data_IF_892390978120
#
_entry.id   IF_892390978120
#
_cell.length_a   1.000
_cell.length_b   1.000
_cell.length_c   1.000
_cell.angle_alpha   90.00
_cell.angle_beta   90.00
_cell.angle_gamma   90.00
#
_symmetry.space_group_name_H-M   'P 1'
#
loop_
_entity.id
_entity.type
_entity.pdbx_description
1 polymer ?
#
# COMPACT_ATOMS: atom_id res chain seq x y z
N UNK A 1 -37.03 12.01 43.28
CA UNK A 1 -35.99 10.68 42.72
C UNK A 1 -35.61 10.71 41.69
N UNK A 2 -34.70 11.86 41.63
CA UNK A 2 -34.05 12.12 39.91
C UNK A 2 -32.81 11.23 40.36
N UNK A 3 -32.13 10.25 39.43
CA UNK A 3 -31.33 9.42 39.21
C UNK A 3 -29.87 9.62 38.83
N UNK A 4 -28.84 10.21 39.31
CA UNK A 4 -27.73 10.69 38.95
C UNK A 4 -26.66 9.84 38.03
N UNK A 5 -27.09 9.96 36.51
CA UNK A 5 -26.51 9.78 35.08
C UNK A 5 -25.05 10.01 35.32
N UNK A 6 -24.04 9.46 36.14
CA UNK A 6 -22.31 10.09 36.02
C UNK A 6 -22.21 9.67 34.36
N UNK A 7 -22.24 10.88 33.92
CA UNK A 7 -21.28 10.95 32.78
C UNK A 7 -19.73 11.05 33.12
N UNK A 8 -18.97 9.42 33.21
CA UNK A 8 -17.92 9.47 32.69
C UNK A 8 -17.48 10.06 31.50
N UNK A 9 -17.46 11.45 30.67
CA UNK A 9 -17.20 12.08 29.69
C UNK A 9 -15.34 12.42 30.05
N UNK A 10 -14.28 11.03 29.45
CA UNK A 10 -12.72 11.54 29.64
C UNK A 10 -12.84 12.86 28.68
N UNK A 11 -12.68 14.05 28.85
CA UNK A 11 -12.68 15.21 28.59
C UNK A 11 -11.11 15.02 27.34
N UNK A 12 -11.28 15.13 26.07
CA UNK A 12 -10.03 14.91 25.51
C UNK A 12 -9.31 15.87 25.50
N UNK A 13 -9.91 17.07 26.02
CA UNK A 13 -8.83 18.27 26.52
C UNK A 13 -7.63 17.70 26.96
N UNK A 14 -7.91 17.43 28.37
CA UNK A 14 -7.58 16.39 29.22
C UNK A 14 -6.15 15.39 28.82
N UNK A 15 -6.39 14.80 28.01
CA UNK A 15 -5.54 13.68 27.29
C UNK A 15 -4.47 14.43 26.68
N UNK A 16 -5.28 15.13 25.39
CA UNK A 16 -3.65 16.28 24.60
C UNK A 16 -2.90 16.82 25.57
N UNK A 17 -3.48 17.06 26.36
CA UNK A 17 -2.47 17.90 28.04
C UNK A 17 -1.47 17.16 28.37
N UNK A 18 -2.11 15.88 28.77
CA UNK A 18 -1.35 15.17 29.01
C UNK A 18 0.37 14.35 28.10
N UNK A 19 -0.77 13.82 26.93
CA UNK A 19 0.48 13.33 25.86
C UNK A 19 1.59 14.53 25.33
N UNK A 20 1.38 16.01 25.27
CA UNK A 20 2.05 16.94 24.78
C UNK A 20 2.91 16.76 25.92
N UNK A 21 2.96 17.03 27.34
CA UNK A 21 3.61 16.88 28.55
C UNK A 21 4.90 15.63 28.74
N UNK A 22 4.10 14.32 28.11
CA UNK A 22 5.04 13.26 28.13
C UNK A 22 6.41 13.53 27.01
N UNK A 23 5.71 14.05 25.94
CA UNK A 23 6.99 14.09 24.88
C UNK A 23 7.68 14.84 24.86
N UNK A 24 7.66 16.07 26.06
CA UNK A 24 8.86 17.11 26.58
C UNK A 24 10.41 16.23 27.27
N UNK A 25 9.86 14.97 27.91
CA UNK A 25 10.67 14.45 28.62
C UNK A 25 11.05 13.14 28.15
N UNK A 26 11.13 13.04 26.75
CA UNK A 26 11.83 12.15 26.55
C UNK A 26 13.10 12.66 25.01
N UNK A 27 13.39 13.62 25.34
CA UNK A 27 14.48 13.14 24.92
C UNK A 27 16.43 13.19 25.50
N UNK A 28 16.76 11.58 25.15
CA UNK A 28 18.10 11.68 25.08
C UNK A 28 18.12 10.18 24.71
N UNK A 29 18.22 9.81 23.23
CA UNK A 29 19.66 8.80 23.03
C UNK A 29 19.13 8.88 21.29
N UNK A 30 19.19 9.69 20.55
CA UNK A 30 19.57 9.37 19.29
C UNK A 30 21.04 9.25 18.54
N UNK A 31 21.56 8.32 18.10
CA UNK A 31 22.38 7.15 17.30
C UNK A 31 21.80 6.80 16.04
N UNK A 32 22.21 8.08 15.11
CA UNK A 32 21.68 7.64 13.72
C UNK A 32 22.74 7.18 12.87
N UNK A 33 22.67 5.65 12.57
CA UNK A 33 23.37 5.26 11.99
C UNK A 33 23.01 6.02 10.46
N UNK A 34 23.80 6.29 9.63
CA UNK A 34 23.66 7.03 8.48
C UNK A 34 23.97 5.76 7.42
N UNK A 35 22.86 5.26 6.61
CA UNK A 35 23.01 4.06 5.67
C UNK A 35 22.52 5.38 4.96
N UNK A 36 23.77 6.05 3.69
CA UNK A 36 23.42 7.37 2.65
C UNK A 36 23.02 6.08 1.44
N UNK A 37 21.98 5.73 0.84
CA UNK A 37 21.47 4.65 -0.41
C UNK A 37 22.33 5.78 -1.89
N UNK A 38 22.64 7.29 -1.32
CA UNK A 38 23.50 7.60 -2.35
C UNK A 38 24.84 7.10 -2.47
N UNK A 39 25.42 6.79 -0.98
CA UNK A 39 26.47 6.33 -1.17
C UNK A 39 26.95 5.10 -2.07
N UNK A 40 26.10 3.81 -2.19
CA UNK A 40 25.87 2.77 -2.93
C UNK A 40 25.32 3.31 -3.90
N UNK A 41 24.82 3.98 -4.83
CA UNK A 41 24.40 4.39 -6.31
C UNK A 41 26.21 5.00 -7.13
N UNK A 42 26.92 5.91 -6.14
CA UNK A 42 28.35 6.35 -6.52
C UNK A 42 29.04 4.83 -7.21
N UNK A 43 29.04 3.73 -6.13
CA UNK A 43 29.84 2.83 -6.49
C UNK A 43 29.71 1.83 -7.35
N UNK A 44 28.42 1.78 -7.66
CA UNK A 44 27.85 1.12 -9.02
C UNK A 44 28.09 1.74 -10.56
N UNK A 45 28.23 2.44 -10.27
CA UNK A 45 28.39 3.79 -11.23
C UNK A 45 29.91 3.51 -11.86
N UNK A 46 30.80 3.44 -10.94
CA UNK A 46 32.23 2.94 -11.46
C UNK A 46 32.61 2.55 -12.05
N UNK A 47 31.90 1.05 -12.27
CA UNK A 47 32.34 -0.33 -12.60
C UNK A 47 31.20 -0.42 -14.15
N UNK A 48 30.62 0.47 -14.66
CA UNK A 48 30.16 0.58 -15.75
C UNK A 48 30.69 1.18 -17.05
N UNK A 49 31.78 2.28 -16.54
CA UNK A 49 32.23 3.64 -17.89
C UNK A 49 33.25 3.08 -18.56
N UNK A 50 33.31 1.96 -19.19
CA UNK A 50 34.04 1.34 -20.80
C UNK A 50 33.46 0.72 -21.68
N UNK A 51 32.74 1.66 -22.52
CA UNK A 51 33.11 1.48 -24.10
C UNK A 51 31.95 2.59 -24.42
N UNK A 52 32.59 3.51 -25.57
CA UNK A 52 31.49 4.54 -26.20
C UNK A 52 31.65 4.37 -27.57
N UNK A 53 30.64 3.46 -27.88
CA UNK A 53 30.77 3.42 -29.39
C UNK A 53 29.00 4.17 -29.80
N UNK A 54 29.11 5.29 -30.23
CA UNK A 54 28.24 6.02 -30.48
C UNK A 54 27.78 5.48 -32.08
N UNK A 55 27.11 4.72 -31.92
CA UNK A 55 25.65 4.56 -33.59
C UNK A 55 24.70 4.89 -33.42
N UNK A 56 24.63 5.99 -34.27
CA UNK A 56 22.96 6.75 -34.60
C UNK A 56 21.86 5.76 -34.70
N UNK A 57 21.35 5.61 -33.18
CA UNK A 57 19.57 5.45 -33.44
C UNK A 57 19.02 6.43 -34.00
N UNK A 58 18.69 6.48 -34.96
CA UNK A 58 17.45 7.54 -35.67
C UNK A 58 16.39 7.72 -34.90
N UNK A 59 15.90 8.82 -34.02
CA UNK A 59 14.90 8.41 -33.09
C UNK A 59 13.85 8.85 -34.16
N UNK A 60 13.05 7.71 -34.15
CA UNK A 60 11.38 7.56 -34.73
C UNK A 60 10.42 8.30 -33.52
N UNK A 61 9.44 9.10 -33.75
CA UNK A 61 9.01 9.77 -32.59
C UNK A 61 7.89 8.85 -32.31
N UNK A 62 7.67 8.14 -31.24
CA UNK A 62 6.97 7.96 -29.68
C UNK A 62 5.94 7.56 -30.07
N UNK A 63 5.52 5.91 -30.38
CA UNK A 63 4.43 5.86 -30.12
C UNK A 63 3.93 6.01 -28.70
N UNK A 64 3.75 6.78 -27.99
CA UNK A 64 3.01 6.95 -26.31
C UNK A 64 2.19 5.65 -26.26
N UNK A 65 2.85 4.40 -26.26
CA UNK A 65 2.23 3.53 -25.25
C UNK A 65 1.53 3.44 -24.41
N UNK A 66 -0.18 4.27 -24.65
CA UNK A 66 -1.11 4.09 -23.77
C UNK A 66 -1.04 3.18 -23.15
N UNK A 67 -0.25 2.83 -21.73
CA UNK A 67 0.04 1.87 -21.32
C UNK A 67 -1.47 1.18 -20.26
N UNK A 68 -2.17 0.05 -21.21
CA UNK A 68 -3.28 -0.04 -20.98
C UNK A 68 -4.11 0.03 -19.55
N UNK A 69 -5.03 0.27 -19.64
CA UNK A 69 -5.58 0.65 -17.82
C UNK A 69 -5.91 -0.65 -17.32
N UNK A 70 -5.42 -0.79 -16.10
CA UNK A 70 -5.56 -1.80 -15.30
C UNK A 70 -7.33 -2.28 -15.19
N UNK A 71 -7.07 -3.27 -15.39
CA UNK A 71 -8.68 -3.76 -15.59
C UNK A 71 -9.41 -4.17 -14.64
N UNK A 72 -10.74 -3.64 -14.11
CA UNK A 72 -11.71 -3.52 -12.87
C UNK A 72 -12.71 -4.47 -12.90
N UNK A 73 -12.32 -6.16 -13.71
CA UNK A 73 -13.37 -6.93 -14.12
C UNK A 73 -13.16 -7.66 -12.88
N UNK A 74 -14.33 -8.17 -11.72
CA UNK A 74 -14.33 -8.96 -10.69
C UNK A 74 -13.43 -10.33 -10.83
N UNK A 75 -13.50 -10.85 -12.07
CA UNK A 75 -12.79 -12.26 -11.85
C UNK A 75 -11.49 -12.39 -12.29
N UNK A 76 -10.59 -10.80 -13.44
CA UNK A 76 -9.54 -10.80 -13.23
C UNK A 76 -8.91 -10.46 -11.29
N UNK A 77 -9.63 -9.61 -11.15
CA UNK A 77 -8.76 -9.43 -9.60
C UNK A 77 -9.19 -10.62 -8.95
N UNK A 78 -10.42 -11.34 -8.62
CA UNK A 78 -10.62 -12.92 -8.80
C UNK A 78 -9.19 -13.52 -8.30
N UNK A 79 -8.69 -13.83 -9.63
CA UNK A 79 -7.68 -14.11 -10.71
C UNK A 79 -6.08 -13.97 -10.00
N UNK A 80 -5.99 -12.58 -9.68
CA UNK A 80 -5.20 -12.24 -9.68
C UNK A 80 -4.68 -12.08 -7.73
N UNK A 81 -5.42 -12.35 -6.93
CA UNK A 81 -5.50 -12.40 -5.55
C UNK A 81 -5.23 -13.73 -5.51
N UNK A 82 -5.87 -15.05 -6.14
CA UNK A 82 -5.66 -16.09 -5.92
C UNK A 82 -6.22 -16.73 -4.89
N UNK A 83 -7.56 -16.26 -4.66
CA UNK A 83 -8.46 -17.00 -3.51
C UNK A 83 -8.50 -18.60 -3.57
N UNK A 84 -8.40 -18.94 -2.45
CA UNK A 84 -8.92 -20.59 -2.05
C UNK A 84 -9.63 -20.78 -1.05
N UNK A 85 -10.89 -21.45 -1.08
CA UNK A 85 -11.44 -22.21 -0.16
C UNK A 85 -10.98 -22.69 1.00
N UNK A 86 -10.89 -21.59 2.29
CA UNK A 86 -10.73 -22.48 3.06
C UNK A 86 -9.70 -21.82 3.72
N UNK A 87 -9.14 -20.57 2.76
CA UNK A 87 -7.95 -19.59 3.53
C UNK A 87 -8.31 -18.71 4.93
N UNK A 88 -7.40 -18.97 5.86
CA UNK A 88 -7.59 -18.71 6.97
C UNK A 88 -7.63 -16.78 6.53
N UNK A 89 -8.32 -16.67 7.58
CA UNK A 89 -7.96 -14.74 8.15
C UNK A 89 -6.99 -14.15 8.15
N UNK A 90 -5.18 -14.79 8.60
CA UNK A 90 -4.39 -14.48 8.24
C UNK A 90 -3.71 -14.53 7.06
N UNK A 91 -4.16 -15.52 6.24
CA UNK A 91 -3.31 -15.67 4.85
C UNK A 91 -4.47 -14.18 3.89
N UNK A 92 -5.88 -14.67 4.07
CA UNK A 92 -6.57 -13.28 3.69
C UNK A 92 -5.60 -11.66 3.65
N UNK A 93 -5.53 -11.73 4.90
CA UNK A 93 -5.28 -10.50 5.09
C UNK A 93 -3.88 -10.29 4.42
N UNK A 94 -2.87 -11.51 4.40
CA UNK A 94 -1.43 -11.04 3.67
C UNK A 94 -1.48 -10.43 2.09
N UNK A 95 -2.65 -11.26 1.46
CA UNK A 95 -2.72 -11.25 0.67
C UNK A 95 -3.66 -9.45 -0.04
N UNK A 96 -4.19 -9.43 1.15
CA UNK A 96 -4.35 -7.95 0.54
C UNK A 96 -3.54 -7.06 0.91
N UNK A 97 -2.59 -7.29 1.82
CA UNK A 97 -1.77 -6.10 1.96
C UNK A 97 -0.84 -6.27 0.65
N UNK A 98 -0.39 -7.47 0.05
CA UNK A 98 0.07 -7.69 -1.13
C UNK A 98 -0.78 -6.75 -2.44
N UNK A 99 -2.18 -7.27 -2.43
CA UNK A 99 -2.49 -6.48 -3.35
C UNK A 99 -2.22 -4.82 -3.66
N UNK A 100 -2.61 -4.49 -2.31
CA UNK A 100 -2.46 -2.60 -1.75
C UNK A 100 -1.38 -2.36 -2.04
N UNK A 101 0.07 -3.05 -2.28
CA UNK A 101 1.39 -2.56 -2.07
C UNK A 101 1.34 -1.91 -3.74
N UNK A 102 1.10 -2.90 -4.40
CA UNK A 102 1.11 -2.99 -6.03
C UNK A 102 -0.50 -2.00 -6.34
N UNK A 103 -1.55 -2.11 -6.26
CA UNK A 103 -2.22 -1.61 -6.69
C UNK A 103 -3.26 -0.45 -5.46
N UNK A 104 -2.57 0.43 -4.66
CA UNK A 104 -2.78 1.43 -3.56
C UNK A 104 -3.18 2.29 -4.80
N UNK A 105 -4.35 3.63 -4.59
CA UNK A 105 -4.58 4.88 -5.55
C UNK A 105 -3.60 5.77 -4.95
N UNK A 106 -2.57 5.83 -3.74
CA UNK A 106 -1.92 7.01 -3.55
C UNK A 106 -0.43 6.37 -3.79
N UNK A 107 0.00 5.50 -4.41
CA UNK A 107 1.17 4.86 -5.03
C UNK A 107 1.45 4.54 -6.31
N UNK A 108 -0.19 5.11 -7.03
CA UNK A 108 -0.36 5.09 -8.95
C UNK A 108 -0.18 6.47 -9.31
N UNK A 109 -0.15 6.92 -10.83
CA UNK A 109 -0.41 8.16 -10.93
C UNK A 109 -1.54 8.59 -11.29
N UNK A 110 -2.15 9.83 -11.02
CA UNK A 110 -3.46 10.54 -11.07
C UNK A 110 -4.09 9.83 -11.73
N UNK A 111 -3.80 9.70 -13.41
CA UNK A 111 -4.74 9.22 -14.01
C UNK A 111 -5.48 7.74 -13.82
N UNK A 112 -4.50 6.85 -13.00
CA UNK A 112 -5.14 5.64 -12.68
C UNK A 112 -5.37 5.59 -10.91
N UNK A 113 -5.53 6.27 -10.36
CA UNK A 113 -5.90 6.90 -8.88
C UNK A 113 -7.39 6.01 -8.89
N UNK A 114 -8.44 6.47 -9.75
CA UNK A 114 -9.85 6.13 -9.78
C UNK A 114 -9.80 4.66 -9.81
N UNK A 115 -9.32 3.96 -10.56
CA UNK A 115 -9.32 2.54 -11.14
C UNK A 115 -8.38 1.39 -10.01
N UNK A 116 -7.60 2.09 -9.17
CA UNK A 116 -7.12 1.46 -8.41
C UNK A 116 -7.60 1.40 -7.12
N UNK A 117 -8.23 2.45 -6.90
CA UNK A 117 -9.59 2.84 -5.47
C UNK A 117 -10.56 1.80 -6.14
N UNK A 118 -10.95 1.75 -7.23
CA UNK A 118 -11.86 0.69 -7.42
C UNK A 118 -11.48 -0.56 -7.51
N UNK A 119 -10.62 -1.06 -8.13
CA UNK A 119 -9.65 -2.43 -7.73
C UNK A 119 -9.56 -3.01 -6.94
N UNK A 120 -9.06 -1.85 -5.61
CA UNK A 120 -9.49 -1.70 -4.16
C UNK A 120 -10.68 -1.99 -3.32
N UNK A 121 -12.01 -1.71 -3.91
CA UNK A 121 -12.93 -1.93 -3.22
C UNK A 121 -13.09 -3.38 -3.81
N UNK A 122 -13.03 -3.66 -5.19
CA UNK A 122 -13.77 -4.63 -5.33
C UNK A 122 -13.11 -6.09 -4.78
N UNK A 123 -11.13 -6.14 -4.77
CA UNK A 123 -10.65 -6.92 -3.98
C UNK A 123 -10.74 -7.15 -2.58
N UNK A 124 -11.34 -6.14 -1.93
CA UNK A 124 -11.91 -5.97 -0.50
C UNK A 124 -13.37 -6.84 -0.05
N UNK A 125 -13.96 -6.43 -1.12
CA UNK A 125 -15.34 -7.19 -1.29
C UNK A 125 -15.20 -8.83 -1.54
N UNK A 126 -14.54 -9.23 -2.22
CA UNK A 126 -13.80 -10.97 -2.55
C UNK A 126 -13.27 -10.90 -1.44
N UNK A 127 -11.92 -10.83 -0.87
CA UNK A 127 -11.58 -10.96 0.35
C UNK A 127 -12.75 -11.01 1.84
N UNK A 128 -13.35 -10.15 1.24
CA UNK A 128 -14.59 -10.00 2.45
C UNK A 128 -15.51 -11.60 2.68
N UNK A 129 -15.87 -11.58 1.27
CA UNK A 129 -16.46 -12.74 0.78
C UNK A 129 -15.92 -14.18 1.57
N UNK A 130 -14.60 -13.99 0.84
CA UNK A 130 -13.67 -14.98 1.42
C UNK A 130 -13.80 -15.48 2.74
N UNK A 131 -13.82 -14.60 3.94
CA UNK A 131 -13.77 -14.51 5.14
C UNK A 131 -15.50 -14.78 5.63
N UNK A 132 -16.53 -14.59 4.85
CA UNK A 132 -17.44 -14.56 5.53
C UNK A 132 -18.15 -16.13 4.95
N UNK A 133 -17.89 -16.50 4.13
CA UNK A 133 -18.77 -17.54 3.36
C UNK A 133 -17.83 -18.57 2.73
N UNK A 134 -16.25 -18.87 2.93
CA UNK A 134 -15.68 -19.97 2.23
C UNK A 134 -15.74 -20.19 1.35
N UNK A 135 -15.32 -19.96 0.53
CA UNK A 135 -16.23 -20.06 -1.28
C UNK A 135 -17.57 -21.22 -0.80
N UNK A 136 -19.12 -21.36 -0.30
CA UNK A 136 -20.25 -22.06 -0.70
C UNK A 136 -19.69 -22.99 -2.04
N UNK A 137 -19.16 -24.10 -2.01
CA UNK A 137 -19.65 -24.49 -3.21
C UNK A 137 -20.27 -25.38 -3.78
N UNK A 138 -21.06 -25.06 -4.48
CA UNK A 138 -22.09 -25.73 -5.62
C UNK A 138 -21.51 -26.42 -6.95
N UNK A 139 -21.17 -27.69 -6.65
CA UNK A 139 -20.71 -28.17 -7.98
C UNK A 139 -22.27 -29.06 -7.99
#
# INVERSE_FOLDING_TARGET
MQAQRRKNHADFASILSEIERQSAESSENLRPVSFDFLDGLLHLAATHAVDRRSDSILFEPEIEAESPLPSTDPDEIARELRLSSGMSSAELAQIRRRFAALNHPDRVAPHLRERASDRMKIANALIDRALAGGISREI
#
